data_IF_314202423631
#
_entry.id   IF_314202423631
#
_cell.length_a   1.000
_cell.length_b   1.000
_cell.length_c   1.000
_cell.angle_alpha   90.00
_cell.angle_beta   90.00
_cell.angle_gamma   90.00
#
_symmetry.space_group_name_H-M   'P 1'
#
loop_
_entity.id
_entity.type
_entity.pdbx_description
1 polymer ?
#
# COMPACT_ATOMS: atom_id res chain seq x y z
N UNK A 1 9.56 21.65 20.74
CA UNK A 1 8.81 21.99 19.13
C UNK A 1 9.15 20.92 18.22
N UNK A 2 8.33 20.08 17.61
CA UNK A 2 8.41 19.11 16.87
C UNK A 2 8.17 19.92 15.82
N UNK A 3 8.79 20.62 14.78
CA UNK A 3 8.31 21.24 13.41
C UNK A 3 7.58 20.15 12.58
N UNK A 4 6.22 20.81 12.16
CA UNK A 4 5.19 19.92 11.63
C UNK A 4 5.47 20.17 10.18
N UNK A 5 6.35 20.00 9.65
CA UNK A 5 6.70 20.55 8.11
C UNK A 5 5.46 19.91 7.11
N UNK A 6 4.63 20.65 6.38
CA UNK A 6 3.85 20.08 5.68
C UNK A 6 4.32 19.85 4.40
N UNK A 7 5.14 20.07 4.10
CA UNK A 7 5.79 19.31 3.03
C UNK A 7 5.67 17.73 2.57
N UNK A 8 6.07 17.47 4.19
CA UNK A 8 6.29 15.88 4.02
C UNK A 8 5.57 15.01 3.80
N UNK A 9 3.96 15.59 3.96
CA UNK A 9 2.76 15.03 4.06
C UNK A 9 2.02 14.74 2.56
N UNK A 10 2.59 15.63 1.66
CA UNK A 10 2.32 15.64 0.26
C UNK A 10 3.05 14.59 -0.60
N UNK A 11 4.71 14.58 -0.05
CA UNK A 11 5.62 13.66 -0.76
C UNK A 11 5.23 12.16 -0.31
N UNK A 12 4.77 11.85 1.39
CA UNK A 12 4.40 10.74 1.82
C UNK A 12 2.94 10.00 1.20
N UNK A 13 1.88 11.26 1.39
CA UNK A 13 0.73 10.84 0.48
C UNK A 13 1.13 10.39 -1.67
N UNK A 14 1.78 10.78 -2.16
CA UNK A 14 2.19 10.88 -3.45
C UNK A 14 3.18 9.42 -3.36
N UNK A 15 4.01 9.10 -2.69
CA UNK A 15 4.67 7.90 -2.50
C UNK A 15 3.59 6.91 -1.90
N UNK A 16 2.66 6.85 -1.41
CA UNK A 16 1.83 5.75 -0.65
C UNK A 16 0.52 5.80 -2.04
N UNK A 17 0.68 6.76 -2.66
CA UNK A 17 -0.63 6.64 -4.18
C UNK A 17 0.45 6.01 -5.29
N UNK A 18 1.27 6.26 -5.67
CA UNK A 18 2.23 5.56 -6.54
C UNK A 18 2.17 4.32 -6.49
N UNK A 19 2.41 3.71 -5.11
CA UNK A 19 2.67 2.38 -4.53
C UNK A 19 1.56 1.91 -4.42
N UNK A 20 0.63 2.44 -3.95
CA UNK A 20 -0.77 1.42 -3.83
C UNK A 20 -1.50 1.37 -5.09
N UNK A 21 -1.43 2.21 -5.93
CA UNK A 21 -2.07 1.95 -6.62
C UNK A 21 -1.57 0.73 -8.24
N UNK A 22 -0.60 0.63 -8.00
CA UNK A 22 0.16 -0.61 -9.05
C UNK A 22 -0.29 -2.13 -8.04
N UNK A 23 -0.17 -1.89 -7.09
CA UNK A 23 -0.22 -2.83 -5.44
C UNK A 23 -2.00 -3.67 -5.84
N UNK A 24 -2.77 -2.70 -5.58
CA UNK A 24 -4.46 -2.96 -6.14
C UNK A 24 -4.71 -3.47 -7.03
N UNK A 25 -4.12 -2.95 -8.09
CA UNK A 25 -4.31 -3.51 -9.67
C UNK A 25 -4.04 -4.77 -9.38
N UNK A 26 -2.57 -5.11 -9.37
CA UNK A 26 -1.89 -6.51 -9.70
C UNK A 26 -2.46 -7.93 -8.43
N UNK A 27 -2.64 -7.44 -7.61
CA UNK A 27 -2.98 -7.88 -6.17
C UNK A 27 -4.09 -8.80 -6.15
N UNK A 28 -5.02 -8.05 -6.58
CA UNK A 28 -6.49 -9.07 -6.64
C UNK A 28 -6.87 -9.92 -8.09
N UNK A 29 -5.88 -9.44 -9.15
CA UNK A 29 -6.27 -10.34 -10.62
C UNK A 29 -4.94 -11.41 -10.03
N UNK A 30 -3.61 -11.30 -9.48
CA UNK A 30 -2.74 -12.12 -8.90
C UNK A 30 -3.70 -13.06 -7.85
N UNK A 31 -4.52 -13.25 -6.78
CA UNK A 31 -4.85 -13.40 -5.87
C UNK A 31 -6.16 -14.44 -6.48
N UNK A 32 -6.64 -13.78 -7.57
CA UNK A 32 -7.95 -14.41 -8.22
C UNK A 32 -7.96 -16.05 -9.02
N UNK A 33 -6.26 -15.73 -9.50
CA UNK A 33 -6.14 -16.87 -10.52
C UNK A 33 -5.91 -18.15 -9.64
N UNK A 34 -5.37 -18.02 -7.95
CA UNK A 34 -6.02 -18.85 -7.19
C UNK A 34 -7.04 -19.47 -6.21
N UNK A 35 -7.76 -18.63 -6.42
CA UNK A 35 -9.33 -18.46 -6.00
C UNK A 35 -10.56 -19.00 -6.58
N UNK A 36 -11.31 -19.44 -5.73
CA UNK A 36 -12.73 -19.63 -6.34
C UNK A 36 -13.63 -17.78 -7.15
N UNK A 37 -14.19 -18.09 -7.94
CA UNK A 37 -15.27 -16.96 -8.38
C UNK A 37 -16.23 -16.07 -7.37
N UNK A 38 -16.08 -16.09 -5.93
CA UNK A 38 -16.02 -15.89 -5.33
C UNK A 38 -16.00 -14.56 -4.87
N UNK A 39 -16.87 -13.42 -5.40
CA UNK A 39 -16.48 -11.84 -4.97
C UNK A 39 -15.69 -11.38 -3.46
N UNK A 40 -16.29 -11.84 -2.48
CA UNK A 40 -16.07 -11.33 -1.71
C UNK A 40 -14.92 -11.92 -1.21
N UNK A 41 -14.78 -12.85 -1.53
CA UNK A 41 -13.73 -13.54 -1.05
C UNK A 41 -12.07 -13.33 -1.38
N UNK A 42 -11.92 -13.19 -2.90
CA UNK A 42 -11.20 -12.35 -3.76
C UNK A 42 -10.62 -11.10 -3.22
N UNK A 43 -12.02 -10.31 -2.94
CA UNK A 43 -11.23 -8.69 -2.04
C UNK A 43 -11.03 -8.72 -0.75
N UNK A 44 -11.57 -10.06 0.17
CA UNK A 44 -10.81 -10.37 1.47
C UNK A 44 -9.02 -10.72 1.23
N UNK A 45 -9.06 -11.41 0.00
CA UNK A 45 -7.70 -12.03 0.14
C UNK A 45 -6.20 -10.91 -0.30
N UNK A 46 -7.05 -10.32 -0.93
CA UNK A 46 -6.53 -8.95 -2.18
C UNK A 46 -6.26 -8.15 -1.24
N UNK A 47 -7.20 -7.59 0.29
CA UNK A 47 -6.88 -6.45 1.30
C UNK A 47 -5.98 -7.51 2.33
N UNK A 48 -6.14 -8.74 2.85
CA UNK A 48 -5.71 -9.30 3.27
C UNK A 48 -4.04 -9.34 3.20
N UNK A 49 -3.84 -9.09 1.93
CA UNK A 49 -2.16 -9.38 1.46
C UNK A 49 -1.62 -7.95 1.12
N UNK A 50 -2.43 -7.18 0.87
CA UNK A 50 -1.86 -5.35 0.27
C UNK A 50 -1.53 -4.66 1.76
N UNK A 51 -2.72 -4.82 2.58
CA UNK A 51 -2.32 -4.09 4.09
C UNK A 51 -1.16 -4.61 5.25
N UNK A 52 -0.78 -5.70 5.08
CA UNK A 52 0.77 -6.05 5.15
C UNK A 52 1.99 -5.73 4.67
N UNK A 53 1.39 -5.63 3.38
CA UNK A 53 2.68 -4.82 2.83
C UNK A 53 2.44 -3.61 2.87
N UNK A 54 1.83 -2.61 2.75
CA UNK A 54 1.80 -1.58 2.82
C UNK A 54 2.34 -1.13 3.97
N UNK A 55 1.82 -1.86 5.20
CA UNK A 55 2.38 -1.40 6.33
C UNK A 55 3.67 -1.39 6.70
N UNK A 56 3.88 -2.99 6.12
CA UNK A 56 5.80 -3.40 7.00
C UNK A 56 6.57 -3.58 5.64
N UNK A 57 6.53 -3.00 4.52
CA UNK A 57 7.36 -2.63 3.48
C UNK A 57 7.11 -1.10 3.16
N UNK A 58 6.10 -0.87 2.94
CA UNK A 58 5.90 0.74 2.00
C UNK A 58 6.39 2.17 3.01
N UNK A 59 4.98 1.90 4.16
CA UNK A 59 5.30 3.00 5.31
C UNK A 59 6.71 2.98 5.69
N UNK A 60 7.71 1.82 5.81
CA UNK A 60 9.13 2.14 6.32
C UNK A 60 9.44 2.59 5.16
N UNK A 61 9.83 2.32 4.50
CA UNK A 61 10.90 2.46 3.17
C UNK A 61 10.46 3.74 3.03
N UNK A 62 9.77 4.61 2.63
CA UNK A 62 8.75 6.29 2.76
C UNK A 62 9.41 6.81 4.05
N UNK A 63 9.35 6.57 5.29
CA UNK A 63 9.58 7.18 6.53
C UNK A 63 11.49 7.09 6.43
N UNK A 64 11.98 5.81 5.94
CA UNK A 64 13.71 6.01 5.75
C UNK A 64 13.95 7.08 4.72
N UNK A 65 13.35 6.93 3.21
CA UNK A 65 13.58 8.09 2.17
C UNK A 65 13.18 9.36 2.64
N UNK A 66 12.34 9.33 3.41
CA UNK A 66 12.20 10.60 3.76
C UNK A 66 12.88 11.49 4.84
N UNK A 67 13.61 10.42 6.01
CA UNK A 67 14.61 11.16 7.05
C UNK A 67 15.79 11.47 6.24
N UNK A 68 15.97 10.64 5.39
CA UNK A 68 17.57 10.76 4.45
C UNK A 68 16.93 12.70 3.56
#
# INVERSE_FOLDING_TARGET
>A
MKSHSQGNKHIMALITFLALVPLVYFIPDFAGQFLPAIKWLNVMAAVGIIVPIMSYIIMPIASKLLSR
#
